data_IF_569300151696
#
_entry.id   IF_569300151696
#
_cell.length_a   1.000
_cell.length_b   1.000
_cell.length_c   1.000
_cell.angle_alpha   90.00
_cell.angle_beta   90.00
_cell.angle_gamma   90.00
#
_symmetry.space_group_name_H-M   'P 1'
#
loop_
_entity.id
_entity.type
_entity.pdbx_description
1 polymer ?
#
# COMPACT_ATOMS: atom_id res chain seq x y z
N UNK A 1 -6.02 -22.57 5.07
CA UNK A 1 -4.95 -21.63 5.96
C UNK A 1 -5.27 -21.01 7.45
N UNK A 2 -3.98 -21.61 8.14
CA UNK A 2 -4.49 -20.63 9.74
C UNK A 2 -4.62 -19.28 9.58
N UNK A 3 -5.46 -18.37 10.23
CA UNK A 3 -5.92 -17.33 10.19
C UNK A 3 -4.94 -16.04 10.77
N UNK A 4 -4.59 -15.26 9.69
CA UNK A 4 -3.88 -14.08 9.97
C UNK A 4 -4.47 -13.32 11.35
N UNK A 5 -3.72 -12.94 11.89
CA UNK A 5 -4.27 -12.37 13.42
C UNK A 5 -3.13 -10.94 14.00
N UNK A 6 -2.34 -11.50 13.67
CA UNK A 6 -0.69 -10.43 14.05
C UNK A 6 0.33 -10.47 12.81
N UNK A 7 1.11 -9.56 13.07
CA UNK A 7 2.12 -9.08 11.96
C UNK A 7 2.88 -9.72 11.20
N UNK A 8 3.45 -10.88 12.81
CA UNK A 8 4.51 -11.87 12.42
C UNK A 8 4.33 -12.79 10.80
N UNK A 9 2.58 -13.53 11.38
CA UNK A 9 2.08 -14.35 10.80
C UNK A 9 2.15 -13.61 9.21
N UNK A 10 1.32 -12.60 9.18
CA UNK A 10 0.84 -11.38 7.77
C UNK A 10 2.62 -11.44 6.98
N UNK A 11 3.49 -11.06 7.54
CA UNK A 11 4.75 -10.69 7.18
C UNK A 11 5.09 -11.84 6.73
N UNK A 12 5.35 -13.03 7.45
CA UNK A 12 5.49 -14.45 6.73
C UNK A 12 4.34 -14.77 5.79
N UNK A 13 3.42 -14.99 5.90
CA UNK A 13 2.23 -15.66 4.96
C UNK A 13 2.40 -14.59 3.33
N UNK A 14 2.65 -12.84 3.38
CA UNK A 14 2.85 -12.55 2.19
C UNK A 14 4.05 -12.77 1.76
N UNK A 15 5.21 -13.09 2.63
CA UNK A 15 6.29 -13.28 1.91
C UNK A 15 6.38 -14.82 1.06
N UNK A 16 5.45 -15.96 1.81
CA UNK A 16 5.36 -17.04 0.49
C UNK A 16 4.68 -16.59 -0.67
N UNK A 17 4.21 -15.77 -0.79
CA UNK A 17 3.49 -15.07 -2.22
C UNK A 17 4.45 -14.97 -3.82
N UNK A 18 3.95 -15.65 -4.60
CA UNK A 18 4.81 -14.75 -5.74
C UNK A 18 4.33 -13.63 -6.15
N UNK A 19 5.32 -12.79 -7.01
CA UNK A 19 5.51 -11.28 -7.20
C UNK A 19 3.91 -11.04 -7.42
N UNK A 20 3.87 -12.09 -8.60
CA UNK A 20 2.02 -11.28 -9.30
C UNK A 20 1.15 -11.30 -7.77
N UNK A 21 1.09 -12.23 -6.96
CA UNK A 21 0.13 -11.92 -5.38
C UNK A 21 0.70 -10.80 -4.74
N UNK A 22 1.40 -10.91 -4.91
CA UNK A 22 2.58 -9.76 -3.73
C UNK A 22 1.82 -8.41 -4.65
N UNK A 23 2.14 -8.24 -5.50
CA UNK A 23 1.34 -6.95 -6.25
C UNK A 23 0.30 -6.78 -5.92
N UNK A 24 -0.83 -7.83 -6.18
CA UNK A 24 -2.17 -7.89 -6.15
C UNK A 24 -2.83 -7.71 -3.98
N UNK A 25 -2.02 -8.11 -3.74
CA UNK A 25 -2.26 -7.72 -1.86
C UNK A 25 -1.74 -6.55 -1.54
N UNK A 26 -0.85 -6.60 -1.82
CA UNK A 26 -0.17 -5.05 -1.49
C UNK A 26 -1.07 -3.82 -2.24
N UNK A 27 -1.51 -3.86 -3.08
CA UNK A 27 -2.77 -2.92 -3.77
C UNK A 27 -3.58 -2.83 -3.28
N UNK A 28 -4.17 -4.35 -2.89
CA UNK A 28 -5.37 -4.18 -1.80
C UNK A 28 -5.58 -3.74 -0.58
N UNK A 29 -4.46 -3.01 -0.10
CA UNK A 29 -3.84 -2.99 0.98
C UNK A 29 -3.88 -1.35 0.73
N UNK A 30 -3.36 -0.27 -0.25
CA UNK A 30 -2.84 0.95 -0.59
C UNK A 30 -4.63 0.72 -1.05
N UNK A 31 -5.26 0.36 -1.79
CA UNK A 31 -6.78 0.78 -1.94
C UNK A 31 -7.35 0.92 -1.03
N UNK A 32 -7.20 0.14 0.32
CA UNK A 32 -8.24 0.43 1.94
C UNK A 32 -7.93 1.79 2.27
N UNK A 33 -6.93 2.34 1.89
CA UNK A 33 -6.70 4.41 2.21
C UNK A 33 -6.62 5.27 1.26
N UNK A 34 -7.18 4.67 -0.18
CA UNK A 34 -6.87 5.40 -1.04
C UNK A 34 -8.24 6.84 -0.83
N UNK A 35 -8.86 6.91 -0.16
CA UNK A 35 -9.86 7.97 0.24
C UNK A 35 -9.08 8.81 0.70
N UNK A 36 -7.97 8.86 1.16
CA UNK A 36 -6.61 10.12 1.75
C UNK A 36 -5.84 10.71 0.50
N UNK A 37 -5.71 10.00 -0.72
CA UNK A 37 -5.30 10.56 -1.88
C UNK A 37 -5.85 11.64 -2.40
N UNK A 38 -4.91 12.14 -2.90
CA UNK A 38 -5.84 13.37 -3.73
C UNK A 38 -4.79 13.26 -5.42
N UNK A 39 -4.27 12.53 -5.47
CA UNK A 39 -4.04 12.56 -6.89
C UNK A 39 -4.54 11.11 -7.40
N UNK A 40 -4.95 11.58 -8.86
CA UNK A 40 -5.96 11.07 -9.45
C UNK A 40 -4.84 9.73 -10.53
N UNK A 41 -3.75 10.15 -10.70
CA UNK A 41 -2.66 9.63 -11.48
C UNK A 41 -2.37 8.32 -10.71
N UNK A 42 -2.09 8.59 -9.18
CA UNK A 42 -2.14 7.20 -8.78
C UNK A 42 -3.46 6.64 -8.05
N UNK A 43 -4.60 7.29 -7.44
CA UNK A 43 -5.99 6.41 -8.07
C UNK A 43 -5.58 5.13 -9.30
N UNK A 44 -5.03 5.66 -10.63
CA UNK A 44 -5.45 4.99 -11.66
C UNK A 44 -4.32 4.20 -11.80
N UNK A 45 -2.82 4.21 -10.35
CA UNK A 45 -2.23 3.19 -10.48
C UNK A 45 -2.19 2.18 -9.61
N UNK A 46 -3.50 2.32 -8.98
CA UNK A 46 -4.06 1.48 -7.93
C UNK A 46 -5.06 0.39 -8.41
N UNK A 47 -5.39 1.08 -9.60
CA UNK A 47 -6.44 0.32 -10.59
C UNK A 47 -5.78 -0.89 -11.26
N UNK A 48 -4.91 0.07 -12.05
CA UNK A 48 -3.62 -1.20 -12.98
C UNK A 48 -3.34 -2.18 -11.86
N UNK A 49 -2.53 -1.35 -10.49
CA UNK A 49 -2.07 -2.88 -9.55
C UNK A 49 -3.16 -3.78 -9.36
N UNK A 50 -4.47 -3.47 -9.29
CA UNK A 50 -5.58 -4.67 -9.03
C UNK A 50 -5.58 -5.83 -10.13
N UNK A 51 -5.19 -4.96 -11.74
CA UNK A 51 -5.24 -5.72 -12.58
C UNK A 51 -4.42 -7.22 -12.55
N UNK A 52 -5.15 -8.27 -12.54
CA UNK A 52 -4.02 -9.49 -12.85
C UNK A 52 -3.69 -9.51 -14.30
N UNK A 53 -4.54 -9.39 -15.32
CA UNK A 53 -4.18 -9.38 -16.66
C UNK A 53 -3.19 -7.42 -17.00
N UNK A 54 -2.75 -7.16 -16.21
CA UNK A 54 -2.38 -6.15 -16.85
C UNK A 54 -1.06 -6.39 -17.44
N UNK A 55 -0.37 -5.53 -18.44
CA UNK A 55 0.83 -5.51 -19.16
C UNK A 55 2.15 -5.03 -18.37
N UNK A 56 3.20 -5.30 -18.54
CA UNK A 56 4.28 -5.05 -17.68
C UNK A 56 5.18 -3.58 -18.35
N UNK A 57 4.35 -3.30 -19.27
CA UNK A 57 4.54 -1.37 -19.67
C UNK A 57 3.54 -0.52 -18.76
N UNK A 58 2.16 -1.33 -19.02
CA UNK A 58 1.13 -0.47 -17.73
C UNK A 58 1.79 -0.84 -16.30
N UNK A 59 1.98 -1.91 -15.79
CA UNK A 59 2.11 -1.85 -14.20
C UNK A 59 3.53 -1.03 -14.06
N UNK A 60 4.48 -0.35 -15.02
CA UNK A 60 5.83 0.04 -15.09
C UNK A 60 5.39 2.13 -14.38
N UNK A 61 4.60 2.15 -16.00
CA UNK A 61 3.90 3.26 -15.99
C UNK A 61 3.28 4.05 -14.78
N UNK A 62 2.07 2.97 -13.80
CA UNK A 62 1.78 3.21 -12.82
C UNK A 62 2.80 3.09 -11.71
N UNK A 63 3.78 2.38 -11.91
CA UNK A 63 4.56 2.73 -10.82
C UNK A 63 5.48 3.77 -10.91
N UNK A 64 5.62 4.41 -11.75
CA UNK A 64 6.61 5.56 -12.09
C UNK A 64 5.40 6.50 -11.90
N UNK A 65 4.44 7.09 -12.08
CA UNK A 65 2.95 7.90 -11.30
C UNK A 65 3.38 7.44 -10.23
N UNK A 66 2.92 6.63 -9.18
CA UNK A 66 2.99 6.37 -7.70
C UNK A 66 4.65 7.28 -7.19
N UNK A 67 5.41 6.68 -7.44
CA UNK A 67 6.77 6.41 -7.37
C UNK A 67 7.19 8.45 -7.60
N UNK A 68 7.23 9.23 -8.62
CA UNK A 68 7.52 10.05 -8.94
C UNK A 68 6.45 11.12 -7.89
N UNK A 69 5.14 10.48 -7.55
CA UNK A 69 4.10 11.87 -6.88
C UNK A 69 4.71 11.61 -5.52
N UNK A 70 4.99 10.39 -5.05
CA UNK A 70 5.80 10.05 -3.34
C UNK A 70 6.83 10.52 -3.51
N UNK A 71 8.16 10.58 -4.49
CA UNK A 71 9.17 11.54 -4.38
C UNK A 71 8.86 12.84 -4.17
N UNK A 72 7.70 13.66 -5.07
CA UNK A 72 7.79 14.75 -4.89
C UNK A 72 6.80 15.30 -3.60
N UNK A 73 6.32 14.73 -2.85
CA UNK A 73 5.38 14.85 -1.62
C UNK A 73 6.09 14.85 -0.57
N UNK A 74 6.96 13.98 -0.16
CA UNK A 74 8.13 13.52 0.20
C UNK A 74 8.88 15.03 1.03
N UNK A 75 9.07 15.98 -0.26
CA UNK A 75 9.72 16.90 -0.06
C UNK A 75 8.78 18.32 0.18
N UNK A 76 7.48 17.94 0.32
CA UNK A 76 6.80 19.04 0.52
C UNK A 76 6.38 18.78 2.17
N UNK A 77 6.86 18.05 2.93
CA UNK A 77 6.88 17.95 4.27
C UNK A 77 7.04 18.82 4.84
N UNK A 78 7.56 20.58 4.79
CA UNK A 78 8.47 21.18 5.32
C UNK A 78 7.27 22.51 6.26
N UNK A 79 7.59 22.39 7.53
CA UNK A 79 6.87 23.90 8.38
C UNK A 79 5.38 23.59 8.58
N UNK A 80 4.79 23.65 9.84
CA UNK A 80 3.48 23.20 9.74
C UNK A 80 2.91 22.03 9.60
N UNK A 81 2.74 21.03 10.53
CA UNK A 81 2.78 19.60 10.11
C UNK A 81 0.76 19.24 9.64
N UNK A 82 1.02 19.67 8.17
CA UNK A 82 -0.03 18.97 7.26
C UNK A 82 -0.14 17.69 7.41
N UNK A 83 -1.05 17.23 8.33
CA UNK A 83 -0.93 15.43 8.50
C UNK A 83 -1.71 15.00 7.32
N UNK A 84 -2.77 15.53 6.41
CA UNK A 84 -2.78 14.91 5.41
C UNK A 84 -2.41 14.84 4.12
N UNK A 85 -1.62 16.19 4.08
CA UNK A 85 -0.33 15.97 2.75
C UNK A 85 0.67 14.61 3.20
N UNK A 86 0.55 14.48 4.75
CA UNK A 86 1.50 13.33 4.68
C UNK A 86 1.05 11.88 4.58
N UNK A 87 -0.55 11.87 5.12
CA UNK A 87 -1.46 10.77 4.47
C UNK A 87 -1.45 10.68 3.11
N UNK A 88 -1.72 11.40 1.97
CA UNK A 88 -2.09 11.38 0.74
C UNK A 88 0.12 10.52 0.66
N UNK A 89 1.01 11.36 1.07
CA UNK A 89 2.03 10.69 0.54
C UNK A 89 2.51 8.91 0.84
N UNK A 90 2.27 8.73 1.79
CA UNK A 90 2.00 7.65 2.27
C UNK A 90 0.98 6.48 1.19
N UNK A 91 -0.09 6.84 1.00
CA UNK A 91 -0.97 6.68 0.20
C UNK A 91 -0.07 5.98 -1.13
N UNK A 92 0.26 6.84 -1.24
CA UNK A 92 1.48 6.77 -3.13
C UNK A 92 2.27 5.87 -2.65
N UNK A 93 3.02 5.93 -1.50
CA UNK A 93 4.42 5.31 -0.96
C UNK A 93 3.83 3.78 -1.13
N UNK A 94 2.74 3.44 -0.15
CA UNK A 94 1.97 1.96 -0.54
C UNK A 94 1.99 1.65 -1.84
N UNK A 95 1.86 2.67 -3.12
CA UNK A 95 0.97 2.13 -4.00
C UNK A 95 2.72 1.65 -4.83
N UNK A 96 3.65 2.69 -4.76
CA UNK A 96 4.53 2.12 -5.35
C UNK A 96 5.57 1.21 -4.63
N UNK A 97 5.08 1.25 -3.68
CA UNK A 97 5.36 -0.41 -2.97
C UNK A 97 4.50 -1.62 -3.36
N UNK A 98 3.81 -1.35 -3.48
CA UNK A 98 3.12 -2.80 -4.51
C UNK A 98 3.29 -2.67 -5.60
N UNK A 99 3.87 -2.02 -6.27
CA UNK A 99 4.02 -1.68 -8.05
C UNK A 99 5.41 -1.91 -8.26
N UNK A 100 6.60 -2.23 -7.04
CA UNK A 100 8.24 -2.08 -7.25
C UNK A 100 8.53 -3.37 -8.21
N UNK A 101 9.20 -2.99 -9.43
CA UNK A 101 9.40 -3.91 -10.75
C UNK A 101 10.30 -5.25 -9.77
N UNK A 102 10.07 -6.41 -9.93
CA UNK A 102 10.85 -7.23 -9.86
C UNK A 102 12.52 -6.91 -10.08
N UNK A 103 12.91 -6.40 -11.11
CA UNK A 103 14.20 -6.06 -11.29
C UNK A 103 14.98 -5.11 -10.40
N UNK A 104 13.69 -4.33 -9.52
CA UNK A 104 14.68 -3.55 -8.14
C UNK A 104 14.13 -4.11 -6.86
N UNK A 105 13.51 -5.11 -6.85
CA UNK A 105 13.40 -6.06 -5.57
C UNK A 105 14.66 -7.00 -5.23
N UNK A 106 15.32 -6.43 -3.76
CA UNK A 106 16.54 -7.22 -2.82
C UNK A 106 15.51 -8.43 -2.61
N UNK A 107 16.50 -9.21 -2.65
CA UNK A 107 16.34 -10.83 -2.03
C UNK A 107 15.00 -11.01 -1.57
N UNK A 108 15.43 -10.07 -0.19
CA UNK A 108 14.77 -10.06 1.15
C UNK A 108 13.82 -8.91 1.08
N UNK A 109 13.28 -8.24 -0.04
CA UNK A 109 12.04 -7.57 0.22
C UNK A 109 10.73 -8.07 0.28
N UNK A 110 9.74 -7.07 1.08
CA UNK A 110 8.14 -7.67 0.68
C UNK A 110 7.48 -6.79 0.29
N UNK A 111 7.24 -6.37 -0.90
CA UNK A 111 6.74 -5.09 -1.87
C UNK A 111 5.19 -5.11 -1.09
N UNK A 112 4.28 -6.03 -0.63
CA UNK A 112 3.33 -6.21 -0.17
C UNK A 112 3.31 -5.60 1.06
N UNK A 113 4.25 -6.34 2.50
CA UNK A 113 4.86 -6.44 3.33
C UNK A 113 4.93 -4.49 3.83
N UNK A 114 5.82 -4.02 2.81
CA UNK A 114 6.09 -2.37 2.62
C UNK A 114 4.72 -1.77 2.29
N UNK A 115 4.02 -1.82 1.34
CA UNK A 115 2.77 -1.54 1.18
C UNK A 115 1.95 -1.41 2.30
N UNK A 116 2.00 -2.28 2.99
CA UNK A 116 1.04 -2.88 4.21
C UNK A 116 1.44 -1.50 5.43
N UNK A 117 2.88 -1.55 5.67
CA UNK A 117 3.37 -0.64 6.24
C UNK A 117 3.02 0.66 6.02
N UNK A 118 2.79 1.18 4.69
CA UNK A 118 2.96 2.69 4.27
C UNK A 118 1.36 3.04 4.30
N UNK A 119 0.48 1.89 4.20
CA UNK A 119 -0.94 2.19 4.46
C UNK A 119 -0.94 2.49 5.64
N UNK A 120 -0.85 1.72 6.86
CA UNK A 120 -1.03 1.94 8.27
C UNK A 120 0.26 3.46 8.65
N UNK A 121 0.75 4.09 8.00
CA UNK A 121 1.74 5.62 8.16
C UNK A 121 0.54 6.07 7.75
N UNK A 122 -0.40 6.19 6.91
CA UNK A 122 -1.25 6.80 5.94
C UNK A 122 -2.19 7.00 7.25
N UNK A 123 -2.43 5.97 7.69
CA UNK A 123 -3.83 6.37 8.44
C UNK A 123 -3.24 6.93 9.58
N UNK A 124 -2.13 6.36 10.06
CA UNK A 124 -1.68 6.95 11.46
C UNK A 124 -1.41 9.21 11.30
N UNK A 125 -1.16 9.24 9.75
CA UNK A 125 -1.17 10.51 9.47
C UNK A 125 -2.33 11.16 10.17
N UNK A 126 -3.98 10.44 9.10
CA UNK A 126 -4.88 11.42 8.89
C UNK A 126 -5.51 10.97 10.50
N UNK A 127 -5.40 10.14 11.01
CA UNK A 127 -5.55 10.14 12.71
C UNK A 127 -5.28 11.29 13.49
N UNK A 128 -3.81 12.17 12.90
CA UNK A 128 -3.29 13.12 13.91
C UNK A 128 -4.58 14.57 13.55
N UNK A 129 -4.92 14.76 12.53
CA UNK A 129 -5.73 15.52 11.95
C UNK A 129 -7.06 15.69 12.81
N UNK A 130 -7.36 14.22 13.08
CA UNK A 130 -9.26 13.68 13.65
C UNK A 130 -8.85 13.57 14.97
N UNK A 131 -9.80 14.21 15.82
CA UNK A 131 -9.78 14.27 16.78
C UNK A 131 -10.36 12.46 17.49
N UNK A 132 -10.85 11.57 16.33
CA UNK A 132 -11.70 10.19 16.56
C UNK A 132 -11.02 9.36 16.82
N UNK A 133 -10.71 8.11 17.94
CA UNK A 133 -9.94 7.12 17.52
C UNK A 133 -10.81 5.82 16.83
N UNK A 134 -10.18 5.32 15.86
CA UNK A 134 -10.77 4.58 14.88
C UNK A 134 -11.49 3.18 16.14
N UNK A 135 -12.60 2.45 15.61
CA UNK A 135 -12.82 1.31 16.30
C UNK A 135 -12.24 0.14 15.80
N UNK A 136 -11.44 -0.06 14.79
CA UNK A 136 -10.51 -1.20 14.33
C UNK A 136 -9.21 -0.30 13.93
N UNK A 137 -8.14 -1.00 13.94
CA UNK A 137 -6.96 -0.72 13.32
C UNK A 137 -6.43 -1.10 11.86
N UNK A 138 -5.88 0.16 11.51
CA UNK A 138 -5.47 -0.50 9.86
C UNK A 138 -5.04 -1.56 10.13
N UNK A 139 -3.89 -2.37 11.04
CA UNK A 139 -3.71 -3.56 10.89
C UNK A 139 -4.54 -4.73 10.91
N UNK A 140 -5.70 -4.88 11.85
CA UNK A 140 -7.01 -5.67 12.08
C UNK A 140 -7.29 -5.66 10.84
N UNK A 141 -7.55 -4.54 9.92
CA UNK A 141 -8.08 -4.54 8.61
C UNK A 141 -7.69 -5.19 7.42
N UNK A 142 -5.93 -4.80 7.53
CA UNK A 142 -5.24 -5.23 6.31
C UNK A 142 -5.61 -7.45 6.87
N UNK A 143 -5.21 -7.46 8.40
CA UNK A 143 -5.57 -9.10 8.46
C UNK A 143 -6.41 -9.43 7.43
N UNK A 144 -7.99 -8.74 8.08
CA UNK A 144 -8.83 -9.26 7.25
C UNK A 144 -8.85 -9.55 5.86
N UNK A 145 -8.28 -8.18 4.75
CA UNK A 145 -8.23 -7.85 3.49
C UNK A 145 -6.96 -9.79 3.42
N UNK A 146 -6.22 -9.87 3.91
CA UNK A 146 -5.44 -10.76 3.65
C UNK A 146 -5.64 -12.11 3.91
N UNK A 147 -6.78 -12.49 5.20
CA UNK A 147 -7.26 -13.76 5.41
C UNK A 147 -8.34 -13.97 3.82
N UNK A 148 -8.92 -12.79 3.59
CA UNK A 148 -9.85 -12.95 2.58
C UNK A 148 -9.30 -12.79 1.18
N UNK A 149 -8.19 -12.75 0.53
CA UNK A 149 -7.59 -12.73 -0.31
C UNK A 149 -6.65 -14.08 -0.31
N UNK A 150 -6.17 -15.01 1.01
CA UNK A 150 -5.94 -16.13 1.09
C UNK A 150 -7.01 -17.31 0.68
N UNK A 151 -8.54 -16.34 0.76
CA UNK A 151 -9.37 -17.71 1.17
C UNK A 151 -10.10 -17.74 -0.45
N UNK A 152 -9.75 -16.82 -1.09
CA UNK A 152 -10.02 -17.32 -2.83
C UNK A 152 -9.28 -17.64 -3.71
N UNK A 153 -8.16 -18.15 -3.17
CA UNK A 153 -7.13 -19.13 -4.05
C UNK A 153 -6.75 -20.40 -3.55
#
# INVERSE_FOLDING_TARGET
MPKIQNDQELREAVKALDPQRQRLLGARFAQGVASLLGDERVRRAIETALRADAAPGELEDAYRAAKGYATRTYTDCGKDTDWLAQADHFVAAAVAAALTPEAQLAERQNPAWKAAVQARMAVNCAMMESEEVAQVSEAERQYAIANAFFALG
#
